data_IF_853246705158
#
_entry.id   IF_853246705158
#
_cell.length_a   1.000
_cell.length_b   1.000
_cell.length_c   1.000
_cell.angle_alpha   90.00
_cell.angle_beta   90.00
_cell.angle_gamma   90.00
#
_symmetry.space_group_name_H-M   'P 1'
#
loop_
_entity.id
_entity.type
_entity.pdbx_description
1 polymer ?
#
# COMPACT_ATOMS: atom_id res chain seq x y z
N UNK A 1 -34.72 -23.40 21.71
CA UNK A 1 -33.89 -22.09 21.81
C UNK A 1 -33.01 -22.78 21.15
N UNK A 2 -32.78 -21.82 19.79
CA UNK A 2 -32.54 -22.13 18.48
C UNK A 2 -30.53 -22.99 18.93
N UNK A 3 -30.66 -24.11 18.63
CA UNK A 3 -29.03 -25.20 18.82
C UNK A 3 -28.59 -24.25 17.47
N UNK A 4 -28.92 -24.03 16.27
CA UNK A 4 -27.62 -23.51 14.78
C UNK A 4 -27.39 -22.11 15.74
N UNK A 5 -28.37 -20.92 16.34
CA UNK A 5 -27.09 -20.11 16.78
C UNK A 5 -26.19 -20.11 17.75
N UNK A 6 -26.43 -21.36 18.34
CA UNK A 6 -25.52 -21.39 19.68
C UNK A 6 -24.02 -22.46 19.42
N UNK A 7 -24.27 -23.15 17.77
CA UNK A 7 -22.90 -23.44 17.22
C UNK A 7 -22.76 -22.02 16.52
N UNK A 8 -22.96 -21.21 15.56
CA UNK A 8 -21.83 -20.18 15.11
C UNK A 8 -21.38 -19.21 16.61
N UNK A 9 -22.49 -19.32 17.37
CA UNK A 9 -21.51 -18.28 18.42
C UNK A 9 -20.33 -19.21 18.98
N UNK A 10 -20.31 -20.37 19.34
CA UNK A 10 -19.31 -21.34 19.61
C UNK A 10 -18.25 -21.45 18.19
N UNK A 11 -18.24 -21.13 17.10
CA UNK A 11 -17.41 -20.68 16.34
C UNK A 11 -16.98 -19.41 16.06
N UNK A 12 -17.82 -18.35 16.15
CA UNK A 12 -17.66 -17.11 16.71
C UNK A 12 -16.23 -16.75 17.14
N UNK A 13 -16.67 -17.72 18.78
CA UNK A 13 -15.85 -17.41 19.93
C UNK A 13 -15.86 -15.51 20.44
N UNK A 14 -15.01 -15.61 21.38
CA UNK A 14 -14.85 -14.43 22.28
C UNK A 14 -13.66 -13.55 21.23
N UNK A 15 -13.78 -12.59 20.36
CA UNK A 15 -13.10 -12.52 19.61
C UNK A 15 -13.41 -10.73 19.36
N UNK A 16 -12.66 -9.83 19.54
CA UNK A 16 -13.39 -8.37 19.37
C UNK A 16 -12.19 -8.28 17.75
N UNK A 17 -13.09 -7.95 16.74
CA UNK A 17 -12.82 -7.68 15.33
C UNK A 17 -12.40 -6.40 15.11
N UNK A 18 -11.49 -6.38 14.36
CA UNK A 18 -10.97 -4.78 13.81
C UNK A 18 -11.97 -3.71 14.23
N UNK A 19 -11.53 -2.51 13.92
CA UNK A 19 -12.41 -1.46 13.89
C UNK A 19 -12.12 -0.81 12.76
N UNK A 20 -12.76 -1.19 11.86
CA UNK A 20 -12.78 -1.15 10.10
C UNK A 20 -13.25 0.52 9.87
N UNK A 21 -14.11 0.31 11.00
CA UNK A 21 -14.86 2.15 10.53
C UNK A 21 -14.13 3.33 11.05
N UNK A 22 -13.44 2.80 12.12
CA UNK A 22 -12.21 3.76 12.73
C UNK A 22 -11.03 3.78 11.65
N UNK A 23 -10.41 2.67 10.85
CA UNK A 23 -9.56 2.70 9.96
C UNK A 23 -9.42 3.40 8.26
N UNK A 24 -11.19 2.43 8.28
CA UNK A 24 -11.69 3.77 6.70
C UNK A 24 -11.52 5.23 6.95
N UNK A 25 -11.83 5.65 8.51
CA UNK A 25 -11.70 7.25 8.43
C UNK A 25 -10.71 8.05 8.93
N UNK A 26 -9.51 7.09 9.09
CA UNK A 26 -8.17 7.60 8.91
C UNK A 26 -7.69 7.47 7.77
N UNK A 27 -7.54 6.56 6.49
CA UNK A 27 -6.93 6.08 5.72
C UNK A 27 -7.65 7.04 4.57
N UNK A 28 -9.08 7.30 4.20
CA UNK A 28 -9.42 8.11 3.28
C UNK A 28 -9.53 9.18 3.65
N UNK A 29 -8.94 10.03 3.02
CA UNK A 29 -8.77 11.76 3.17
C UNK A 29 -10.12 12.90 3.58
N UNK A 30 -10.97 11.91 2.37
CA UNK A 30 -12.32 12.75 2.60
C UNK A 30 -13.26 12.99 4.17
N UNK A 31 -12.77 11.27 4.64
CA UNK A 31 -13.33 11.03 6.27
C UNK A 31 -12.48 11.53 7.28
N UNK A 32 -11.30 12.06 7.30
CA UNK A 32 -10.52 12.45 7.96
C UNK A 32 -11.36 13.40 9.51
N UNK A 33 -10.68 13.34 10.57
CA UNK A 33 -11.16 14.10 11.19
C UNK A 33 -11.57 15.79 11.12
N UNK A 34 -10.49 16.03 10.34
CA UNK A 34 -10.47 17.22 9.88
C UNK A 34 -11.71 18.26 8.93
N UNK A 35 -12.55 17.37 8.30
CA UNK A 35 -13.44 17.20 7.76
C UNK A 35 -15.41 16.80 8.58
N UNK A 36 -14.27 16.20 9.13
CA UNK A 36 -16.37 15.04 9.81
C UNK A 36 -16.38 15.92 11.69
N UNK A 37 -15.11 16.23 12.46
CA UNK A 37 -15.84 16.78 13.46
C UNK A 37 -15.69 18.25 13.74
N UNK A 38 -16.13 18.51 13.26
CA UNK A 38 -16.96 20.36 13.30
C UNK A 38 -17.14 21.09 14.81
N UNK A 39 -17.09 19.52 15.61
CA UNK A 39 -16.83 20.64 16.76
C UNK A 39 -15.83 20.64 17.21
N UNK A 40 -14.44 19.72 16.82
CA UNK A 40 -13.15 20.11 17.15
C UNK A 40 -12.52 21.15 16.39
N UNK A 41 -13.49 20.99 14.82
CA UNK A 41 -12.65 21.97 13.99
C UNK A 41 -14.17 23.35 13.59
N UNK A 42 -14.93 24.03 14.11
CA UNK A 42 -15.62 24.66 13.98
C UNK A 42 -15.25 25.77 12.73
N UNK A 43 -16.25 25.25 12.18
CA UNK A 43 -16.72 26.90 10.85
C UNK A 43 -16.50 27.98 11.33
N UNK A 44 -16.11 29.23 11.05
CA UNK A 44 -15.81 30.51 11.48
C UNK A 44 -16.97 31.50 11.65
N UNK A 45 -17.82 31.54 12.69
CA UNK A 45 -18.96 32.92 12.40
C UNK A 45 -18.31 34.29 12.20
N UNK A 46 -18.83 34.81 11.48
CA UNK A 46 -18.22 36.25 11.38
C UNK A 46 -19.90 37.28 11.63
N UNK A 47 -19.63 38.39 11.83
CA UNK A 47 -20.99 39.33 11.80
C UNK A 47 -20.47 40.13 10.79
N UNK A 48 -21.15 40.18 9.58
CA UNK A 48 -21.80 40.83 8.52
C UNK A 48 -22.46 42.21 8.70
N UNK A 49 -21.99 43.25 8.70
CA UNK A 49 -22.84 44.76 8.68
C UNK A 49 -23.28 44.25 6.91
N UNK A 50 -24.74 44.13 6.88
CA UNK A 50 -25.71 44.46 5.64
C UNK A 50 -26.69 45.98 5.83
N UNK A 51 -26.65 46.32 4.44
CA UNK A 51 -27.43 47.44 4.48
C UNK A 51 -29.10 46.62 3.80
N UNK A 52 -30.21 46.99 4.27
CA UNK A 52 -31.58 46.88 3.93
C UNK A 52 -32.13 47.63 2.90
N UNK A 53 -32.58 47.24 2.26
CA UNK A 53 -32.90 48.55 0.94
C UNK A 53 -33.46 49.93 1.75
N UNK A 54 -33.79 49.67 2.86
CA UNK A 54 -34.31 51.18 3.59
C UNK A 54 -32.77 51.53 4.01
N UNK A 55 -31.75 51.38 4.07
CA UNK A 55 -30.63 52.16 4.35
C UNK A 55 -30.25 52.07 5.33
N UNK A 56 -30.92 51.24 6.85
CA UNK A 56 -30.42 50.71 8.13
C UNK A 56 -29.49 49.33 7.73
N UNK A 57 -28.44 49.34 8.76
CA UNK A 57 -27.35 48.92 8.89
C UNK A 57 -27.97 47.69 10.01
N UNK A 58 -27.75 46.36 9.53
CA UNK A 58 -27.86 45.51 9.91
C UNK A 58 -27.19 44.31 10.48
N UNK A 59 -26.99 43.65 11.60
CA UNK A 59 -25.98 42.48 11.35
C UNK A 59 -26.47 41.17 11.57
N UNK A 60 -25.72 40.70 9.89
CA UNK A 60 -26.36 38.99 9.68
C UNK A 60 -24.89 38.62 10.33
N UNK A 61 -25.00 36.88 10.90
CA UNK A 61 -24.39 36.25 11.03
C UNK A 61 -23.61 35.47 9.87
N UNK A 62 -22.58 35.39 9.40
CA UNK A 62 -21.98 34.72 7.90
C UNK A 62 -21.35 33.63 8.52
N UNK A 63 -21.69 32.44 8.48
CA UNK A 63 -20.78 31.13 8.80
C UNK A 63 -19.81 30.72 7.52
N UNK A 64 -18.18 31.21 7.55
CA UNK A 64 -17.66 31.17 6.92
C UNK A 64 -16.65 29.43 7.02
N UNK A 65 -16.79 28.79 6.16
CA UNK A 65 -16.22 27.31 6.07
C UNK A 65 -14.78 27.71 6.16
N UNK A 66 -14.00 26.54 7.32
CA UNK A 66 -12.75 26.59 6.98
C UNK A 66 -12.34 25.91 6.11
N UNK A 67 -10.98 26.45 5.52
CA UNK A 67 -10.05 26.08 4.61
C UNK A 67 -9.36 24.53 5.38
N UNK A 68 -9.84 23.43 5.36
CA UNK A 68 -9.79 22.05 5.98
C UNK A 68 -8.56 21.47 4.51
N UNK A 69 -7.37 21.12 5.07
CA UNK A 69 -6.42 20.40 4.40
C UNK A 69 -6.64 18.83 4.72
N UNK A 70 -6.34 18.03 4.04
CA UNK A 70 -6.19 16.50 4.82
C UNK A 70 -4.91 16.02 3.88
N UNK A 71 -4.26 15.03 4.63
CA UNK A 71 -2.95 14.96 3.87
C UNK A 71 -2.90 13.06 3.87
N UNK A 72 -2.73 12.43 2.96
CA UNK A 72 -2.86 11.02 2.32
C UNK A 72 -1.62 10.34 3.16
N UNK A 73 -0.80 10.90 4.58
CA UNK A 73 -0.20 9.75 4.74
C UNK A 73 -0.41 8.62 4.75
N UNK A 74 -1.44 8.16 5.66
CA UNK A 74 -1.61 6.22 6.01
C UNK A 74 -1.56 5.77 4.49
N UNK A 75 -2.05 6.59 3.55
CA UNK A 75 -2.13 5.90 2.37
C UNK A 75 -0.53 5.25 1.66
N UNK A 76 0.05 6.47 1.51
CA UNK A 76 1.41 6.37 1.36
C UNK A 76 2.40 5.53 2.06
N UNK A 77 2.21 5.43 2.93
CA UNK A 77 2.92 4.49 4.18
C UNK A 77 2.71 3.09 3.81
N UNK A 78 1.00 2.75 3.78
CA UNK A 78 0.74 1.45 3.42
C UNK A 78 1.25 1.11 1.97
N UNK A 79 1.09 1.69 1.19
CA UNK A 79 1.25 1.78 -0.77
C UNK A 79 3.13 1.26 -0.09
N UNK A 80 3.64 2.31 0.14
CA UNK A 80 5.19 2.32 0.38
C UNK A 80 5.39 0.74 0.71
N UNK A 81 5.13 0.47 1.64
CA UNK A 81 5.20 -0.99 2.55
C UNK A 81 5.25 -2.11 1.79
N UNK A 82 3.85 -2.38 1.20
CA UNK A 82 3.45 -3.30 0.33
C UNK A 82 4.39 -3.29 -0.76
N UNK A 83 5.18 -2.17 -1.43
CA UNK A 83 5.75 -2.23 -2.61
C UNK A 83 7.46 -2.09 -2.15
N UNK A 84 7.81 -2.21 -0.95
CA UNK A 84 9.15 -2.99 -0.50
C UNK A 84 8.87 -4.47 -0.29
N UNK A 85 7.42 -4.78 0.36
CA UNK A 85 7.22 -6.14 0.45
C UNK A 85 7.33 -7.66 -0.79
N UNK A 86 6.21 -6.86 -1.88
CA UNK A 86 5.68 -7.18 -2.76
C UNK A 86 5.96 -6.90 -4.09
N UNK A 87 7.22 -6.06 -4.24
CA UNK A 87 7.37 -5.17 -5.57
C UNK A 87 8.03 -5.94 -6.33
N UNK A 88 9.05 -6.61 -5.79
CA UNK A 88 9.59 -7.99 -6.78
C UNK A 88 8.14 -9.41 -6.17
N UNK A 89 8.18 -9.91 -7.00
CA UNK A 89 7.10 -11.55 -7.07
C UNK A 89 7.92 -12.48 -6.28
N UNK A 90 7.48 -12.95 -5.25
CA UNK A 90 7.68 -14.06 -4.48
C UNK A 90 8.32 -15.05 -4.96
N UNK A 91 9.51 -15.30 -4.57
CA UNK A 91 10.31 -16.72 -5.17
C UNK A 91 9.74 -17.65 -4.07
N UNK A 92 10.18 -19.21 -4.90
CA UNK A 92 9.98 -20.34 -3.90
C UNK A 92 11.11 -20.73 -4.59
N UNK A 93 11.31 -21.31 -3.62
CA UNK A 93 13.01 -22.82 -3.98
C UNK A 93 12.38 -23.89 -3.26
N UNK A 94 12.68 -25.15 -4.05
CA UNK A 94 12.34 -26.71 -3.80
C UNK A 94 13.50 -26.87 -3.37
N UNK A 95 13.52 -27.88 -2.05
CA UNK A 95 14.19 -28.34 -1.30
C UNK A 95 14.56 -29.84 -1.00
N UNK A 96 13.88 -30.17 -2.63
CA UNK A 96 13.30 -31.96 -2.88
C UNK A 96 14.20 -31.52 -3.91
N UNK A 97 14.97 -33.24 -4.77
CA UNK A 97 15.71 -33.64 -5.64
C UNK A 97 14.61 -33.43 -6.98
N UNK A 98 13.20 -34.16 -6.28
CA UNK A 98 12.01 -34.29 -7.42
C UNK A 98 10.92 -32.86 -7.23
N UNK A 99 10.76 -32.81 -8.97
CA UNK A 99 11.02 -31.12 -9.12
C UNK A 99 9.07 -31.04 -10.19
N UNK A 100 8.74 -32.49 -10.16
CA UNK A 100 7.57 -32.61 -10.83
C UNK A 100 6.22 -31.98 -10.11
N UNK A 101 5.65 -31.83 -8.53
CA UNK A 101 5.22 -31.26 -8.10
C UNK A 101 5.36 -29.92 -7.43
N UNK A 102 6.36 -29.49 -7.64
CA UNK A 102 7.14 -28.33 -7.64
C UNK A 102 6.99 -27.44 -8.66
N UNK A 103 7.24 -27.83 -9.88
CA UNK A 103 6.88 -26.96 -11.23
C UNK A 103 5.29 -26.75 -11.47
N UNK A 104 4.39 -27.75 -11.17
CA UNK A 104 2.78 -27.86 -10.89
C UNK A 104 2.65 -26.78 -10.12
N UNK A 105 3.05 -26.23 -9.07
CA UNK A 105 3.38 -25.68 -7.79
C UNK A 105 3.03 -23.61 -8.19
N UNK A 106 4.22 -24.02 -9.19
CA UNK A 106 4.67 -22.75 -9.86
C UNK A 106 3.78 -22.32 -10.70
N UNK A 107 2.98 -23.16 -11.53
CA UNK A 107 2.23 -22.75 -12.62
C UNK A 107 0.97 -22.84 -11.82
N UNK A 108 0.44 -22.95 -10.33
CA UNK A 108 -0.65 -22.68 -10.20
C UNK A 108 -0.61 -21.26 -9.65
N UNK A 109 0.41 -20.74 -8.96
CA UNK A 109 1.10 -19.42 -8.59
C UNK A 109 1.19 -18.40 -9.41
N UNK A 110 1.65 -18.72 -11.12
CA UNK A 110 1.61 -18.15 -12.36
C UNK A 110 0.11 -17.87 -12.16
N UNK A 111 -0.82 -18.98 -12.80
CA UNK A 111 -1.96 -18.76 -13.38
C UNK A 111 -2.75 -18.08 -12.94
N UNK A 112 -2.95 -18.72 -11.06
CA UNK A 112 -3.46 -17.90 -10.07
C UNK A 112 -3.03 -16.08 -10.29
N UNK A 113 -2.17 -15.59 -10.87
CA UNK A 113 -0.91 -14.48 -10.78
C UNK A 113 -1.06 -14.12 -9.80
N UNK A 114 -0.48 -14.50 -8.73
CA UNK A 114 -0.20 -14.60 -7.38
C UNK A 114 0.40 -12.88 -6.94
N UNK A 115 1.44 -12.75 -8.01
CA UNK A 115 2.04 -11.50 -7.70
C UNK A 115 0.64 -10.34 -7.32
N UNK A 116 -0.66 -10.20 -7.60
CA UNK A 116 -1.93 -8.90 -7.63
C UNK A 116 -1.96 -9.67 -5.94
N UNK A 117 -1.99 -10.70 -5.97
CA UNK A 117 -2.99 -11.52 -5.04
C UNK A 117 -2.14 -11.13 -3.49
N UNK A 118 -0.68 -11.45 -3.65
CA UNK A 118 0.51 -10.87 -2.71
C UNK A 118 0.29 -9.46 -2.46
N UNK A 119 -0.19 -8.39 -3.54
CA UNK A 119 0.19 -7.36 -2.92
C UNK A 119 -1.39 -6.96 -2.58
N UNK A 120 -2.26 -7.52 -2.76
CA UNK A 120 -3.84 -7.29 -2.19
C UNK A 120 -3.88 -7.44 -0.78
N UNK A 121 -3.15 -8.85 -0.61
CA UNK A 121 -2.89 -8.92 1.11
C UNK A 121 -2.04 -8.66 2.14
N UNK A 122 -0.88 -7.97 1.09
CA UNK A 122 -0.15 -6.92 2.28
C UNK A 122 -0.63 -5.60 1.94
N UNK A 123 -1.09 -4.90 1.29
CA UNK A 123 -2.11 -3.78 1.52
C UNK A 123 -3.52 -3.60 2.65
N UNK A 124 -3.89 -4.92 2.68
CA UNK A 124 -5.05 -5.71 3.10
C UNK A 124 -4.53 -5.94 5.08
N UNK A 125 -3.72 -6.48 4.81
CA UNK A 125 -3.35 -6.71 6.51
C UNK A 125 -2.55 -5.43 6.85
N UNK A 126 -1.82 -4.45 6.00
CA UNK A 126 -1.34 -3.19 6.40
C UNK A 126 -2.46 -2.25 6.82
N UNK A 127 -3.74 -2.50 6.23
CA UNK A 127 -4.67 -1.52 6.06
C UNK A 127 -5.92 -1.81 7.39
N UNK A 128 -6.02 -3.02 7.33
CA UNK A 128 -7.26 -3.80 8.61
C UNK A 128 -6.50 -4.70 9.62
N UNK A 129 -4.90 -5.07 9.60
CA UNK A 129 -4.53 -5.83 10.48
C UNK A 129 -4.87 -7.23 10.83
N UNK A 130 -5.29 -7.64 9.28
CA UNK A 130 -5.87 -8.70 9.01
C UNK A 130 -5.88 -9.15 8.02
N UNK A 131 -5.85 -10.45 7.26
CA UNK A 131 -6.59 -10.75 5.90
C UNK A 131 -6.52 -12.48 5.81
N UNK A 132 -7.81 -12.87 5.17
CA UNK A 132 -7.20 -14.34 4.70
C UNK A 132 -6.93 -14.50 3.53
N UNK A 133 -6.93 -15.60 2.53
CA UNK A 133 -6.62 -16.48 1.55
C UNK A 133 -7.32 -17.28 1.67
N UNK A 134 -8.53 -17.80 0.81
CA UNK A 134 -9.18 -18.98 0.86
C UNK A 134 -8.88 -19.72 -0.67
N UNK A 135 -8.44 -20.60 -0.69
CA UNK A 135 -8.63 -21.44 -1.54
C UNK A 135 -9.08 -22.55 -1.72
N UNK A 136 -9.97 -22.29 -3.48
CA UNK A 136 -11.23 -23.45 -3.72
C UNK A 136 -11.05 -23.98 -4.84
N UNK A 137 -11.82 -24.90 -5.64
CA UNK A 137 -11.94 -25.14 -6.33
C UNK A 137 -13.14 -25.32 -7.29
N UNK A 138 -12.87 -25.62 -8.53
CA UNK A 138 -14.10 -25.44 -9.47
C UNK A 138 -13.59 -26.38 -10.89
N UNK A 139 -15.05 -26.85 -10.99
CA UNK A 139 -15.77 -27.55 -11.99
C UNK A 139 -15.02 -27.63 -13.50
N UNK A 140 -13.83 -26.70 -13.75
CA UNK A 140 -13.28 -26.75 -14.63
C UNK A 140 -12.24 -27.46 -15.22
N UNK A 141 -12.57 -28.19 -16.19
CA UNK A 141 -11.56 -29.14 -16.81
C UNK A 141 -10.19 -28.09 -17.56
N UNK A 142 -9.16 -28.89 -17.22
CA UNK A 142 -7.97 -27.70 -17.43
C UNK A 142 -6.46 -28.47 -18.09
N UNK A 143 -5.56 -27.81 -18.02
CA UNK A 143 -4.29 -28.14 -18.52
C UNK A 143 -3.37 -27.45 -17.34
N UNK A 144 -3.99 -26.36 -16.97
CA UNK A 144 -3.18 -25.19 -16.26
C UNK A 144 -1.36 -26.45 -15.44
N UNK A 145 -1.45 -26.95 -14.74
CA UNK A 145 -0.71 -27.59 -14.15
C UNK A 145 0.18 -28.40 -14.41
N UNK A 146 0.00 -28.32 -16.02
CA UNK A 146 1.07 -29.11 -16.99
C UNK A 146 0.57 -30.89 -17.01
N UNK A 147 -0.52 -30.94 -16.15
CA UNK A 147 -1.14 -31.95 -15.93
C UNK A 147 -2.82 -31.53 -16.87
N UNK A 148 -3.58 -32.67 -17.19
CA UNK A 148 -5.25 -32.22 -17.43
C UNK A 148 -5.43 -32.85 -16.32
N UNK A 149 -6.41 -31.82 -15.48
CA UNK A 149 -6.96 -31.93 -14.06
C UNK A 149 -8.63 -31.39 -14.47
N UNK A 150 -9.53 -32.11 -13.73
CA UNK A 150 -10.64 -32.16 -14.00
C UNK A 150 -11.02 -30.68 -13.39
N UNK A 151 -10.68 -30.23 -11.89
CA UNK A 151 -10.86 -29.16 -11.20
C UNK A 151 -9.76 -27.61 -11.77
N UNK A 152 -9.94 -26.60 -11.38
CA UNK A 152 -9.37 -25.42 -11.24
C UNK A 152 -9.31 -24.79 -10.24
N UNK A 153 -8.16 -24.96 -9.63
CA UNK A 153 -7.98 -24.11 -7.94
C UNK A 153 -7.97 -22.83 -8.91
N UNK A 154 -8.50 -21.89 -7.69
CA UNK A 154 -8.48 -20.27 -7.64
C UNK A 154 -8.49 -19.94 -6.23
N UNK A 155 -8.04 -18.62 -6.31
CA UNK A 155 -8.00 -17.77 -4.72
C UNK A 155 -8.77 -17.02 -4.68
N UNK A 156 -9.50 -16.82 -3.49
CA UNK A 156 -10.17 -15.69 -3.21
C UNK A 156 -9.47 -14.69 -1.94
N UNK A 157 -8.62 -13.27 -2.22
CA UNK A 157 -8.56 -12.91 -0.80
C UNK A 157 -9.93 -12.25 0.04
N UNK A 158 -10.12 -12.16 1.69
CA UNK A 158 -11.00 -12.27 2.34
C UNK A 158 -10.58 -10.87 3.12
N UNK A 159 -11.32 -9.78 2.90
CA UNK A 159 -10.60 -8.51 3.61
C UNK A 159 -11.29 -8.11 4.93
N UNK A 160 -11.18 -7.39 6.44
CA UNK A 160 -12.04 -7.25 7.09
C UNK A 160 -13.18 -6.36 6.59
N UNK A 161 -12.91 -5.38 5.44
CA UNK A 161 -14.31 -4.54 5.06
C UNK A 161 -15.55 -5.15 4.91
N UNK A 162 -15.00 -6.38 3.91
CA UNK A 162 -16.61 -7.37 3.08
C UNK A 162 -16.96 -8.13 3.99
N UNK A 163 -15.78 -8.90 5.03
CA UNK A 163 -16.14 -10.00 5.59
C UNK A 163 -15.50 -10.36 6.86
N UNK A 164 -16.54 -10.19 7.96
CA UNK A 164 -15.54 -10.45 9.39
C UNK A 164 -15.61 -11.84 9.66
N UNK A 165 -14.42 -11.97 9.85
CA UNK A 165 -12.93 -12.96 10.01
C UNK A 165 -13.27 -13.94 11.74
N UNK A 166 -13.18 -15.17 11.49
CA UNK A 166 -13.28 -15.70 12.97
C UNK A 166 -12.56 -17.09 12.88
N UNK A 167 -11.08 -16.56 12.88
CA UNK A 167 -10.45 -17.79 13.22
C UNK A 167 -10.25 -18.16 14.68
N UNK A 168 -10.18 -19.78 14.85
CA UNK A 168 -9.85 -20.10 15.93
C UNK A 168 -8.85 -21.34 16.20
N UNK A 169 -7.86 -20.89 17.12
CA UNK A 169 -6.40 -21.41 17.57
C UNK A 169 -7.33 -22.30 18.85
N UNK A 170 -6.12 -23.57 18.83
CA UNK A 170 -6.11 -24.08 19.84
C UNK A 170 -4.70 -23.68 20.83
N UNK A 171 -4.30 -24.56 22.15
CA UNK A 171 -3.38 -24.05 23.21
C UNK A 171 -2.34 -24.15 22.08
N UNK A 172 -1.68 -24.41 21.15
CA UNK A 172 -0.61 -24.76 20.98
C UNK A 172 -0.26 -23.79 19.29
N UNK A 173 -1.12 -22.82 19.10
CA UNK A 173 -1.27 -21.21 17.81
C UNK A 173 -1.92 -22.17 16.95
N UNK A 174 -2.51 -23.55 16.74
CA UNK A 174 -2.38 -24.21 15.41
C UNK A 174 -4.17 -23.73 15.44
N UNK A 175 -4.73 -23.16 13.80
CA UNK A 175 -5.87 -23.26 13.29
C UNK A 175 -6.63 -23.94 13.29
N UNK A 176 -7.35 -24.38 14.10
CA UNK A 176 -8.55 -25.51 14.10
C UNK A 176 -9.68 -25.24 13.38
N UNK A 177 -9.93 -23.38 13.21
CA UNK A 177 -11.82 -23.53 12.20
C UNK A 177 -10.99 -22.16 12.00
N UNK A 178 -11.81 -21.74 10.63
CA UNK A 178 -11.96 -20.38 10.53
C UNK A 178 -13.17 -20.51 10.23
N UNK A 179 -13.62 -19.31 10.29
CA UNK A 179 -15.42 -19.18 10.24
C UNK A 179 -15.62 -17.52 9.35
N UNK A 180 -15.91 -17.30 8.16
CA UNK A 180 -16.18 -15.90 7.90
C UNK A 180 -17.92 -15.23 7.73
N UNK A 181 -18.13 -14.30 8.33
CA UNK A 181 -19.73 -13.78 7.89
C UNK A 181 -19.60 -12.59 7.18
N UNK A 182 -20.68 -12.62 5.76
CA UNK A 182 -20.92 -11.39 4.89
C UNK A 182 -22.34 -11.33 4.39
N UNK A 183 -22.62 -10.12 4.12
CA UNK A 183 -24.00 -9.63 3.28
C UNK A 183 -24.27 -9.94 1.78
N UNK A 184 -24.96 -10.70 1.62
CA UNK A 184 -25.14 -10.99 0.52
C UNK A 184 -27.05 -10.51 -0.13
N UNK A 185 -26.83 -9.28 -0.37
CA UNK A 185 -28.30 -8.63 -0.65
C UNK A 185 -29.22 -8.56 0.65
N UNK A 186 -29.61 -9.14 0.90
CA UNK A 186 -30.59 -9.68 2.07
C UNK A 186 -30.70 -10.15 3.19
N UNK A 187 -29.73 -11.23 2.93
CA UNK A 187 -29.02 -12.71 3.78
C UNK A 187 -27.82 -12.34 4.50
N UNK A 188 -27.76 -12.80 5.59
CA UNK A 188 -26.52 -12.86 5.91
C UNK A 188 -26.13 -14.12 6.08
N UNK A 189 -24.58 -14.39 5.08
CA UNK A 189 -23.96 -15.77 5.02
C UNK A 189 -22.92 -16.24 6.35
N UNK A 190 -23.11 -17.02 6.47
CA UNK A 190 -21.51 -17.65 7.47
C UNK A 190 -21.23 -18.99 7.24
N UNK A 191 -19.93 -18.97 6.87
CA UNK A 191 -19.33 -19.89 6.44
C UNK A 191 -17.94 -20.40 7.30
N UNK A 192 -18.14 -22.12 7.63
CA UNK A 192 -17.45 -22.58 8.64
C UNK A 192 -16.52 -23.39 7.70
N UNK A 193 -15.01 -23.17 7.79
CA UNK A 193 -13.99 -24.00 7.33
C UNK A 193 -13.45 -25.15 8.55
N UNK A 194 -13.77 -26.35 8.50
CA UNK A 194 -12.51 -27.10 9.32
C UNK A 194 -11.97 -28.11 8.54
N UNK A 195 -11.14 -28.62 9.11
CA UNK A 195 -10.27 -29.70 8.67
C UNK A 195 -11.30 -30.56 8.14
N UNK A 196 -12.22 -31.18 8.49
CA UNK A 196 -13.12 -32.24 8.23
C UNK A 196 -14.06 -31.62 7.27
N UNK A 197 -14.14 -30.63 7.17
CA UNK A 197 -16.11 -30.47 6.99
C UNK A 197 -16.08 -28.68 6.61
N UNK A 198 -17.29 -28.43 5.75
CA UNK A 198 -17.21 -27.08 5.40
C UNK A 198 -18.64 -27.13 5.06
N UNK A 199 -19.29 -26.22 5.82
CA UNK A 199 -20.62 -25.68 6.31
C UNK A 199 -21.10 -24.34 6.55
N UNK A 200 -22.28 -23.91 5.73
CA UNK A 200 -23.03 -23.26 5.03
C UNK A 200 -24.08 -22.66 5.74
N UNK A 201 -24.22 -21.60 6.83
CA UNK A 201 -25.11 -21.11 7.38
C UNK A 201 -25.91 -19.78 6.90
N UNK A 202 -27.25 -19.30 6.47
CA UNK A 202 -27.64 -18.40 5.81
C UNK A 202 -28.98 -18.01 6.80
N UNK A 203 -29.02 -16.87 6.83
CA UNK A 203 -29.93 -16.02 7.83
C UNK A 203 -30.78 -15.04 6.82
N UNK A 204 -32.04 -15.49 7.13
CA UNK A 204 -33.19 -14.07 5.91
C UNK A 204 -33.87 -13.66 7.73
N UNK A 205 -34.54 -14.42 8.19
CA UNK A 205 -35.41 -13.79 9.42
C UNK A 205 -34.15 -15.32 10.64
N UNK A 206 -34.75 -16.04 9.96
CA UNK A 206 -33.80 -17.54 11.23
C UNK A 206 -32.65 -18.09 10.33
N UNK A 207 -31.46 -18.48 11.46
CA UNK A 207 -30.78 -19.20 10.65
C UNK A 207 -31.17 -20.67 10.24
N UNK A 208 -30.42 -20.89 9.28
CA UNK A 208 -30.66 -22.19 8.24
C UNK A 208 -29.39 -22.58 7.85
N UNK A 209 -28.92 -23.63 8.15
CA UNK A 209 -28.10 -24.69 7.44
C UNK A 209 -28.42 -24.73 6.07
N UNK A 210 -27.63 -24.54 4.73
CA UNK A 210 -27.79 -24.83 3.70
C UNK A 210 -26.97 -26.11 3.03
N UNK A 211 -25.88 -26.03 3.48
CA UNK A 211 -24.64 -26.97 3.42
C UNK A 211 -24.11 -27.68 4.11
N UNK A 212 -23.29 -28.74 4.12
CA UNK A 212 -22.68 -29.39 4.89
C UNK A 212 -22.11 -30.81 4.17
N UNK A 213 -21.14 -29.97 3.78
CA UNK A 213 -20.00 -31.13 2.80
C UNK A 213 -18.54 -31.12 3.48
N UNK A 214 -18.25 -33.21 3.32
CA UNK A 214 -16.59 -33.01 3.77
C UNK A 214 -15.73 -32.32 3.06
N UNK A 215 -14.72 -31.62 3.17
CA UNK A 215 -13.76 -30.77 3.38
C UNK A 215 -12.78 -32.41 2.65
N UNK A 216 -12.54 -32.24 1.36
CA UNK A 216 -11.96 -32.80 0.31
C UNK A 216 -10.42 -33.10 0.57
N UNK A 217 -9.75 -31.72 0.99
CA UNK A 217 -8.42 -31.85 1.30
C UNK A 217 -7.38 -32.06 2.52
N UNK A 218 -8.76 -32.61 3.31
CA UNK A 218 -8.72 -32.63 4.95
C UNK A 218 -7.87 -31.92 5.66
N UNK A 219 -7.63 -30.46 5.00
CA UNK A 219 -6.90 -29.52 5.71
C UNK A 219 -7.99 -28.61 5.65
N UNK A 220 -7.63 -26.97 6.04
CA UNK A 220 -8.35 -25.91 6.54
C UNK A 220 -7.97 -25.18 5.06
N UNK A 221 -8.71 -24.50 4.10
CA UNK A 221 -8.15 -24.40 3.13
C UNK A 221 -8.08 -22.29 2.90
N UNK A 222 -7.39 -22.01 4.21
CA UNK A 222 -7.28 -20.59 4.43
C UNK A 222 -6.00 -20.77 4.83
N UNK A 223 -5.30 -19.59 4.28
CA UNK A 223 -4.07 -18.56 5.17
C UNK A 223 -4.74 -17.58 5.85
N UNK A 224 -4.01 -17.85 6.74
CA UNK A 224 -4.83 -16.39 7.38
C UNK A 224 -3.40 -15.10 7.97
N UNK A 225 -3.91 -14.08 7.91
CA UNK A 225 -2.26 -13.43 8.38
C UNK A 225 -3.20 -12.02 9.07
N UNK A 226 -1.89 -11.81 10.17
CA UNK A 226 -2.22 -11.29 11.17
C UNK A 226 -1.40 -10.25 11.25
N UNK A 227 -1.55 -9.00 12.01
CA UNK A 227 -0.23 -8.47 12.47
C UNK A 227 -1.59 -7.28 13.79
N UNK A 228 -0.54 -7.03 14.79
CA UNK A 228 -1.34 -6.09 15.72
C UNK A 228 -1.74 -4.93 15.30
N UNK A 229 -1.33 -3.99 14.21
CA UNK A 229 -1.78 -2.32 14.69
C UNK A 229 -1.61 -1.97 12.90
N UNK A 230 -2.66 -1.39 12.76
CA UNK A 230 -2.40 -0.37 11.17
C UNK A 230 -1.58 0.08 11.49
N UNK A 231 -0.04 0.54 9.84
CA UNK A 231 0.82 0.84 9.88
C UNK A 231 0.80 2.36 10.24
N UNK A 232 -0.01 2.49 10.48
CA UNK A 232 0.36 4.69 10.38
C UNK A 232 0.12 4.18 12.04
N UNK A 233 -0.69 3.40 12.80
CA UNK A 233 -1.22 3.56 14.14
C UNK A 233 -0.45 4.50 14.93
N UNK A 234 1.19 4.29 15.19
CA UNK A 234 1.95 5.21 16.02
C UNK A 234 2.02 6.75 15.59
N UNK A 235 2.27 7.29 14.13
CA UNK A 235 2.11 8.22 13.83
C UNK A 235 0.28 9.16 13.83
N UNK A 236 -0.32 8.25 13.91
CA UNK A 236 -1.56 8.87 13.43
C UNK A 236 -1.92 10.55 14.49
N UNK A 237 -1.38 10.62 15.49
CA UNK A 237 -1.49 11.55 15.75
C UNK A 237 -0.52 12.65 15.25
N UNK A 238 0.20 12.60 14.71
CA UNK A 238 1.22 13.45 13.97
C UNK A 238 0.75 13.98 13.27
N UNK A 239 -0.10 12.55 12.46
CA UNK A 239 -0.18 13.58 10.98
C UNK A 239 -1.62 14.13 11.51
N UNK A 240 -2.74 13.57 12.21
CA UNK A 240 -3.57 14.88 12.78
C UNK A 240 -3.89 16.26 12.95
N UNK A 241 -1.79 16.15 13.87
CA UNK A 241 -1.42 17.60 14.03
C UNK A 241 -0.96 18.13 12.91
N UNK A 242 -0.21 17.56 12.06
CA UNK A 242 -0.24 18.36 10.64
C UNK A 242 -1.40 18.78 9.55
N UNK A 243 -2.61 18.01 10.04
CA UNK A 243 -3.66 18.44 8.94
C UNK A 243 -4.00 19.99 9.76
N UNK A 244 -3.80 20.18 10.99
CA UNK A 244 -4.62 21.18 11.37
C UNK A 244 -3.87 22.13 11.70
N UNK A 245 -2.40 22.27 11.64
CA UNK A 245 -1.39 23.17 11.08
C UNK A 245 -1.39 23.74 9.84
N UNK A 246 -1.25 23.08 8.87
CA UNK A 246 -1.93 23.18 7.57
C UNK A 246 -2.84 24.00 7.40
N UNK A 247 -4.18 23.31 7.48
CA UNK A 247 -5.51 23.96 7.63
C UNK A 247 -5.52 25.45 8.13
N UNK A 248 -5.00 25.92 9.66
CA UNK A 248 -4.64 27.01 10.32
C UNK A 248 -3.70 28.13 9.31
N UNK A 249 -2.74 27.66 8.85
CA UNK A 249 -1.84 28.17 8.00
C UNK A 249 -2.70 28.83 6.35
N UNK A 250 -3.20 27.78 6.04
CA UNK A 250 -4.29 28.58 5.04
C UNK A 250 -5.11 29.44 5.47
N UNK A 251 -5.85 29.22 6.74
CA UNK A 251 -6.47 30.21 6.86
C UNK A 251 -5.73 31.87 7.13
N UNK A 252 -4.82 31.50 7.82
CA UNK A 252 -4.63 32.64 8.50
C UNK A 252 -3.51 33.14 6.97
N UNK A 253 -3.30 32.76 5.59
CA UNK A 253 -2.50 33.34 4.27
C UNK A 253 -3.68 33.87 3.45
N UNK A 254 -5.04 33.29 3.78
CA UNK A 254 -6.16 33.81 2.99
C UNK A 254 -6.50 35.06 3.57
N UNK A 255 -6.59 35.35 5.20
CA UNK A 255 -6.76 36.36 5.82
C UNK A 255 -5.44 37.50 5.38
N UNK A 256 -4.75 37.34 5.52
CA UNK A 256 -3.54 38.41 5.02
C UNK A 256 -3.05 38.17 3.61
N UNK A 257 -4.03 37.92 2.59
CA UNK A 257 -3.90 37.66 1.19
C UNK A 257 -4.41 39.51 0.64
N UNK A 258 -5.07 40.02 1.40
CA UNK A 258 -5.12 41.49 1.07
C UNK A 258 -4.51 42.20 2.75
N UNK A 259 -3.89 43.31 2.10
CA UNK A 259 -3.35 44.35 2.88
C UNK A 259 -4.28 45.08 3.62
N UNK A 260 -4.30 44.60 5.06
CA UNK A 260 -4.64 45.25 6.10
C UNK A 260 -4.19 46.57 6.35
N UNK A 261 -4.80 47.51 6.19
CA UNK A 261 -4.31 48.74 6.67
C UNK A 261 -4.72 49.04 8.53
N UNK A 262 -3.26 49.24 9.26
CA UNK A 262 -3.36 49.70 10.14
C UNK A 262 -3.56 51.38 10.40
N UNK A 263 -4.54 51.99 11.00
CA UNK A 263 -4.30 53.38 11.31
C UNK A 263 -3.94 53.75 12.66
N UNK A 264 -3.06 55.02 13.38
CA UNK A 264 -3.35 54.94 14.44
C UNK A 264 -3.24 56.74 14.31
N UNK A 265 -3.86 56.81 15.55
CA UNK A 265 -4.52 58.55 15.60
C UNK A 265 -5.71 58.79 14.47
N UNK A 266 -6.12 60.41 13.89
CA UNK A 266 -7.45 60.76 13.78
C UNK A 266 -7.17 60.85 12.65
N UNK A 267 -7.80 59.69 11.42
CA UNK A 267 -7.91 59.72 9.77
C UNK A 267 -9.26 60.52 9.58
N UNK A 268 -9.13 61.64 8.69
CA UNK A 268 -10.34 62.51 8.01
C UNK A 268 -10.02 61.86 6.76
N UNK A 269 -11.06 60.95 6.36
CA UNK A 269 -11.37 60.87 4.54
C UNK A 269 -11.79 59.82 4.11
N UNK A 270 -12.83 59.83 3.21
CA UNK A 270 -14.00 59.20 2.89
C UNK A 270 -13.68 57.51 2.18
N UNK A 271 -13.56 56.57 2.67
CA UNK A 271 -13.15 55.05 2.31
C UNK A 271 -14.37 55.04 1.11
N UNK A 272 -14.49 55.34 0.11
CA UNK A 272 -15.47 55.05 -0.97
C UNK A 272 -15.28 53.64 -1.26
N UNK A 273 -16.15 52.96 -2.14
CA UNK A 273 -16.10 51.77 -2.01
C UNK A 273 -15.63 50.97 -3.44
N UNK A 274 -14.96 51.89 -4.31
CA UNK A 274 -14.42 51.65 -5.43
C UNK A 274 -12.91 51.52 -5.15
N UNK A 275 -11.85 50.76 -5.99
CA UNK A 275 -10.53 49.87 -5.50
C UNK A 275 -9.37 50.59 -6.53
N UNK A 276 -9.43 51.73 -6.88
CA UNK A 276 -8.44 52.06 -8.05
C UNK A 276 -7.12 53.26 -6.88
N UNK A 277 -7.51 53.74 -5.95
CA UNK A 277 -6.27 54.42 -5.78
C UNK A 277 -6.79 55.78 -4.24
N UNK A 278 -6.45 54.91 -3.43
CA UNK A 278 -6.76 55.33 -1.88
C UNK A 278 -5.92 56.44 -1.40
N UNK A 279 -5.66 57.83 -1.61
CA UNK A 279 -5.33 59.08 -0.52
C UNK A 279 -6.05 58.82 0.93
N UNK A 280 -4.65 58.51 1.89
CA UNK A 280 -5.47 59.11 3.29
C UNK A 280 -4.78 60.25 3.62
N UNK A 281 -5.27 60.85 4.17
CA UNK A 281 -5.19 62.53 5.27
C UNK A 281 -5.03 62.04 6.34
N UNK A 282 -3.60 62.13 6.83
CA UNK A 282 -3.22 61.53 8.36
C UNK A 282 -2.91 62.80 9.09
N UNK A 283 -3.58 63.26 10.13
CA UNK A 283 -2.74 64.66 11.11
C UNK A 283 -1.86 64.25 11.75
N UNK A 284 -1.25 65.28 12.26
CA UNK A 284 0.20 65.54 12.72
C UNK A 284 0.38 64.49 13.92
N UNK A 285 1.11 63.33 14.20
CA UNK A 285 1.00 62.49 14.47
C UNK A 285 0.53 61.68 14.57
N UNK A 286 -0.01 61.01 13.67
CA UNK A 286 -0.96 59.68 13.08
C UNK A 286 0.09 58.78 11.95
N UNK A 287 0.36 57.61 12.13
CA UNK A 287 1.16 56.81 11.53
C UNK A 287 -0.29 55.34 10.98
N UNK A 288 0.75 55.45 9.38
CA UNK A 288 -0.39 54.37 8.49
C UNK A 288 0.32 53.30 8.29
N UNK A 289 0.59 52.18 8.73
CA UNK A 289 1.11 50.96 8.56
C UNK A 289 0.70 49.49 7.75
N UNK A 290 0.96 48.69 7.23
CA UNK A 290 -0.10 47.79 6.56
C UNK A 290 0.69 46.74 8.19
N UNK A 291 -0.66 45.98 8.19
CA UNK A 291 -0.50 44.71 9.08
C UNK A 291 0.16 43.67 8.07
N UNK A 292 1.42 43.56 8.86
CA UNK A 292 2.18 42.37 8.60
C UNK A 292 1.92 41.01 9.20
N UNK A 293 1.96 40.20 8.09
CA UNK A 293 1.15 38.92 8.48
C UNK A 293 2.28 38.52 10.11
N UNK A 294 1.47 37.89 10.94
CA UNK A 294 2.59 37.69 12.12
C UNK A 294 3.63 36.74 11.33
N UNK A 295 4.76 37.39 10.75
CA UNK A 295 5.72 35.97 10.42
C UNK A 295 5.73 34.73 10.86
N UNK A 296 5.86 33.69 9.77
CA UNK A 296 5.20 31.95 10.19
C UNK A 296 6.34 31.78 11.10
N UNK A 297 5.76 31.60 12.33
CA UNK A 297 6.96 32.07 13.60
C UNK A 297 8.19 30.16 13.19
N UNK A 298 9.02 30.51 13.20
CA UNK A 298 10.33 29.59 12.98
C UNK A 298 9.76 28.26 13.29
N UNK A 299 9.70 28.60 14.78
CA UNK A 299 8.73 27.18 15.44
C UNK A 299 7.59 26.17 14.78
N UNK A 300 7.06 27.11 14.32
CA UNK A 300 5.75 26.26 13.38
C UNK A 300 6.43 25.45 11.89
N UNK A 301 7.34 26.58 11.35
CA UNK A 301 7.82 25.16 10.23
C UNK A 301 8.72 24.54 11.28
N UNK A 302 9.57 24.68 11.96
CA UNK A 302 10.32 23.58 12.50
C UNK A 302 9.25 22.50 13.37
N UNK A 303 8.22 22.59 13.88
CA UNK A 303 7.47 21.80 14.38
C UNK A 303 6.48 20.95 12.88
N UNK A 304 6.35 21.89 11.76
CA UNK A 304 5.73 20.71 10.69
C UNK A 304 7.43 20.21 10.29
N UNK A 305 8.24 19.98 9.63
CA UNK A 305 9.57 19.66 9.36
C UNK A 305 9.83 18.35 10.51
N UNK A 306 9.56 18.52 11.33
CA UNK A 306 10.16 17.66 12.59
C UNK A 306 8.93 16.54 13.04
N UNK A 307 7.35 16.88 12.26
CA UNK A 307 6.37 16.23 12.35
C UNK A 307 6.19 15.29 11.49
N UNK A 308 6.28 15.60 10.37
CA UNK A 308 7.08 14.92 8.76
C UNK A 308 7.64 13.95 8.69
N UNK A 309 8.92 14.30 9.32
CA UNK A 309 10.43 13.73 9.88
C UNK A 309 9.67 12.18 10.53
N UNK A 310 9.29 12.57 11.67
CA UNK A 310 9.07 11.84 12.92
C UNK A 310 7.67 10.42 12.05
N UNK A 311 6.96 10.95 11.23
CA UNK A 311 5.93 10.41 10.75
C UNK A 311 7.07 9.06 9.40
N UNK A 312 7.99 9.61 8.98
CA UNK A 312 8.51 8.82 8.17
C UNK A 312 9.37 7.70 8.51
N UNK A 313 10.65 8.37 9.84
CA UNK A 313 11.57 7.71 10.52
C UNK A 313 10.54 6.67 11.03
N UNK A 314 9.27 7.02 12.29
CA UNK A 314 8.62 5.49 12.97
C UNK A 314 7.93 5.10 11.97
N UNK A 315 7.30 5.40 10.90
CA UNK A 315 7.25 3.84 9.71
C UNK A 315 7.77 3.75 8.76
N UNK A 316 8.90 3.98 9.71
CA UNK A 316 10.06 3.34 8.30
C UNK A 316 9.97 3.06 6.76
N UNK A 317 9.19 4.60 6.29
CA UNK A 317 8.58 4.97 5.45
C UNK A 317 9.37 5.81 4.63
N UNK A 318 10.54 5.83 3.06
CA UNK A 318 11.49 6.37 3.11
C UNK A 318 10.83 7.70 2.57
N UNK A 319 11.07 8.92 2.73
CA UNK A 319 10.97 10.50 2.12
C UNK A 319 11.74 10.76 0.92
N UNK A 320 10.84 9.83 -0.25
CA UNK A 320 11.51 10.41 -1.60
C UNK A 320 11.04 11.83 -2.20
N UNK A 321 11.27 13.13 -1.25
CA UNK A 321 11.25 14.06 -1.92
C UNK A 321 12.01 14.33 -3.05
N UNK A 322 11.97 15.38 -3.88
CA UNK A 322 12.83 15.74 -4.58
C UNK A 322 13.72 16.43 -3.74
N UNK A 323 13.34 17.44 -2.85
CA UNK A 323 13.92 18.41 -2.14
C UNK A 323 15.04 17.25 -1.46
N UNK A 324 14.85 16.25 -0.80
CA UNK A 324 15.66 15.61 -0.19
C UNK A 324 16.70 14.64 -0.99
N UNK A 325 15.92 14.40 -2.04
CA UNK A 325 16.86 13.93 -3.04
C UNK A 325 17.89 14.61 -3.53
N UNK A 326 18.03 15.56 -3.69
CA UNK A 326 18.89 17.00 -4.14
C UNK A 326 20.45 16.40 -3.14
N UNK A 327 20.26 16.41 -2.06
CA UNK A 327 21.17 16.34 -1.23
C UNK A 327 21.95 14.76 -0.87
N UNK A 328 21.16 13.93 -1.78
CA UNK A 328 21.42 12.71 -1.68
C UNK A 328 21.79 12.25 -3.17
N UNK A 329 22.71 12.93 -4.11
CA UNK A 329 22.66 12.97 -5.70
C UNK A 329 23.90 12.00 -5.83
N UNK A 330 24.76 11.95 -5.07
CA UNK A 330 26.19 11.15 -4.90
C UNK A 330 25.81 9.83 -3.98
N UNK A 331 24.72 9.64 -3.24
CA UNK A 331 25.05 8.43 -2.74
C UNK A 331 24.12 7.44 -3.55
N UNK A 332 22.41 8.35 -4.22
CA UNK A 332 21.52 7.48 -5.11
C UNK A 332 22.41 7.28 -6.71
N UNK A 333 23.73 7.37 -7.00
CA UNK A 333 24.46 6.94 -8.26
C UNK A 333 25.48 5.90 -7.84
N UNK A 334 25.82 5.85 -6.25
CA UNK A 334 26.96 4.37 -6.14
C UNK A 334 25.89 3.17 -5.45
N UNK A 335 26.74 2.61 -5.12
CA UNK A 335 26.17 1.08 -4.38
C UNK A 335 25.60 1.25 -3.04
N UNK A 336 25.31 2.65 -2.56
CA UNK A 336 24.93 3.09 -1.41
C UNK A 336 23.39 3.16 -1.46
N UNK A 337 22.77 3.00 -2.28
CA UNK A 337 21.19 3.27 -2.75
C UNK A 337 20.63 2.52 -1.90
N UNK A 338 21.53 1.28 -1.07
CA UNK A 338 20.39 0.11 -0.51
C UNK A 338 20.68 1.03 1.10
N UNK A 339 21.47 1.38 1.12
CA UNK A 339 21.51 2.00 2.84
C UNK A 339 20.26 3.52 3.20
N UNK A 340 20.15 3.74 2.38
CA UNK A 340 19.34 4.94 2.22
C UNK A 340 17.53 4.03 2.61
N UNK A 341 17.44 3.10 1.72
CA UNK A 341 16.18 1.84 2.65
C UNK A 341 16.43 1.18 3.32
N UNK A 342 17.39 1.44 4.13
CA UNK A 342 17.61 0.28 5.30
C UNK A 342 16.62 -0.18 6.46
N UNK A 343 15.83 1.32 6.97
CA UNK A 343 14.95 1.06 7.47
C UNK A 343 13.88 0.24 6.98
N UNK A 344 13.29 0.62 5.69
CA UNK A 344 12.22 -0.28 4.81
C UNK A 344 12.73 -1.61 4.87
N UNK A 345 13.98 -1.72 4.90
CA UNK A 345 14.43 -3.58 4.42
C UNK A 345 14.14 -4.25 5.88
N UNK A 346 14.34 -3.61 7.01
CA UNK A 346 14.40 -4.00 8.29
C UNK A 346 12.79 -4.25 8.64
N UNK A 347 11.98 -3.28 8.01
CA UNK A 347 10.75 -3.44 7.98
C UNK A 347 10.23 -4.56 7.55
N UNK A 348 10.74 -4.76 6.70
CA UNK A 348 10.53 -6.32 5.70
C UNK A 348 10.91 -7.81 6.69
N UNK A 349 11.86 -7.32 6.90
CA UNK A 349 12.52 -8.64 7.52
C UNK A 349 11.97 -9.11 8.80
N UNK A 350 11.29 -7.34 9.21
CA UNK A 350 10.35 -8.36 10.59
C UNK A 350 8.87 -8.66 10.49
N UNK A 351 8.54 -8.21 9.28
CA UNK A 351 7.03 -9.03 8.32
C UNK A 351 7.59 -10.34 7.71
N UNK A 352 8.67 -10.82 7.79
CA UNK A 352 9.06 -12.35 6.92
C UNK A 352 8.56 -12.95 8.30
N UNK A 353 8.48 -12.86 9.56
CA UNK A 353 7.88 -13.60 10.47
C UNK A 353 6.19 -13.81 10.10
N UNK A 354 5.59 -13.11 9.70
CA UNK A 354 4.06 -12.76 9.28
C UNK A 354 4.04 -13.96 7.83
N UNK A 355 4.64 -13.35 6.80
CA UNK A 355 4.47 -13.93 5.62
C UNK A 355 5.47 -15.55 5.46
N UNK A 356 6.43 -15.68 5.88
CA UNK A 356 6.78 -17.21 5.75
C UNK A 356 6.04 -18.11 5.81
N UNK A 357 5.75 -18.11 7.44
CA UNK A 357 5.04 -19.23 7.73
C UNK A 357 3.58 -19.45 7.36
N UNK A 358 3.25 -18.03 6.64
CA UNK A 358 1.68 -18.03 6.06
C UNK A 358 1.62 -18.60 4.41
N UNK A 359 3.37 -17.96 3.86
CA UNK A 359 3.39 -19.02 2.35
C UNK A 359 3.59 -20.22 2.53
N UNK A 360 4.37 -20.72 3.40
CA UNK A 360 4.12 -22.37 3.60
C UNK A 360 3.28 -22.96 3.90
N UNK A 361 2.05 -22.09 4.62
CA UNK A 361 0.81 -23.16 4.84
C UNK A 361 -0.09 -22.59 3.11
N UNK A 362 0.38 -21.84 2.52
CA UNK A 362 -0.21 -21.68 1.08
C UNK A 362 0.39 -22.78 0.47
N UNK A 363 1.51 -23.28 0.09
CA UNK A 363 2.00 -24.44 -0.14
C UNK A 363 1.72 -25.43 0.04
N UNK A 364 1.58 -25.63 1.45
CA UNK A 364 0.80 -26.99 1.65
C UNK A 364 -0.65 -26.91 1.49
N UNK A 365 -1.43 -26.43 1.37
CA UNK A 365 -2.98 -26.21 0.85
C UNK A 365 -3.09 -26.31 -0.55
N UNK A 366 -2.07 -25.63 -1.68
CA UNK A 366 -1.72 -26.12 -2.77
C UNK A 366 -1.44 -27.36 -2.91
N UNK A 367 -0.54 -28.11 -2.22
CA UNK A 367 0.29 -29.38 -2.34
C UNK A 367 -0.91 -30.12 -2.29
N UNK A 368 -2.04 -30.09 -1.29
CA UNK A 368 -3.12 -31.09 -0.82
C UNK A 368 -4.15 -30.69 -1.72
N UNK A 369 -4.52 -30.17 -2.73
CA UNK A 369 -5.40 -29.76 -3.40
C UNK A 369 -4.42 -30.59 -5.09
N UNK A 370 -3.70 -30.52 -5.65
CA UNK A 370 -2.85 -31.14 -6.15
C UNK A 370 -2.78 -32.31 -6.29
N UNK A 371 -2.13 -32.64 -4.88
CA UNK A 371 -2.41 -34.44 -4.93
C UNK A 371 -3.86 -35.18 -5.12
N UNK A 372 -4.87 -34.08 -4.77
CA UNK A 372 -6.27 -34.76 -4.75
C UNK A 372 -7.03 -34.59 -6.12
N UNK A 373 -6.44 -33.99 -6.83
CA UNK A 373 -6.69 -33.42 -8.50
C UNK A 373 -5.58 -35.09 -8.99
N UNK A 374 -4.66 -35.17 -9.06
CA UNK A 374 -4.12 -36.57 -9.58
C UNK A 374 -3.80 -37.19 -9.04
N UNK A 375 -3.86 -38.37 -9.39
CA UNK A 375 -3.27 -39.83 -8.23
C UNK A 375 -2.07 -39.87 -8.38
N UNK A 376 -1.27 -39.57 -9.46
CA UNK A 376 0.24 -39.45 -9.17
C UNK A 376 0.84 -38.97 -8.40
N UNK A 377 0.58 -37.62 -8.48
CA UNK A 377 1.35 -36.75 -7.21
C UNK A 377 0.93 -37.33 -5.79
N UNK A 378 0.02 -38.13 -5.54
CA UNK A 378 -0.42 -38.32 -4.27
C UNK A 378 0.59 -39.27 -3.46
N UNK A 379 1.89 -39.53 -3.88
CA UNK A 379 2.87 -39.96 -2.69
C UNK A 379 3.93 -39.00 -3.11
N UNK A 380 4.09 -37.71 -3.80
CA UNK A 380 4.72 -36.55 -3.69
C UNK A 380 4.91 -35.76 -2.72
N UNK A 381 6.11 -35.43 -1.97
CA UNK A 381 6.41 -34.28 -1.39
C UNK A 381 6.56 -32.83 -1.58
N UNK A 382 6.53 -31.87 -0.91
CA UNK A 382 7.10 -30.66 -1.61
C UNK A 382 7.19 -29.77 -0.52
N UNK A 383 8.70 -29.33 -0.15
CA UNK A 383 9.22 -28.70 0.93
C UNK A 383 9.74 -27.39 0.27
N UNK A 384 9.31 -26.62 -0.03
CA UNK A 384 9.21 -25.65 -0.55
C UNK A 384 9.16 -24.07 0.53
N UNK A 385 10.61 -23.43 0.54
CA UNK A 385 10.73 -22.11 0.88
C UNK A 385 10.53 -20.65 -0.18
N UNK A 386 9.70 -19.94 0.88
CA UNK A 386 9.69 -18.69 0.14
C UNK A 386 10.25 -17.84 0.40
N UNK A 387 11.46 -17.28 -0.91
CA UNK A 387 12.32 -16.27 -0.69
C UNK A 387 11.42 -14.55 -1.33
N UNK A 388 11.54 -13.32 -0.12
CA UNK A 388 11.05 -12.31 -0.19
C UNK A 388 11.91 -11.85 -0.49
N UNK A 389 12.32 -10.94 -1.19
CA UNK A 389 13.28 -9.72 -1.79
C UNK A 389 12.90 -8.28 -1.54
N UNK A 390 13.28 -7.69 -0.86
CA UNK A 390 13.04 -5.90 -0.84
C UNK A 390 12.80 -5.22 -2.12
N UNK A 391 12.17 -5.10 -2.50
CA UNK A 391 12.32 -4.14 -3.51
C UNK A 391 13.24 -2.53 -3.96
N UNK A 392 14.15 -2.71 -4.61
CA UNK A 392 15.15 -1.73 -4.62
C UNK A 392 15.01 -1.41 -5.70
N UNK A 393 15.33 0.17 -6.30
CA UNK A 393 15.38 1.07 -7.08
C UNK A 393 17.04 0.82 -7.71
N UNK A 394 17.55 -0.34 -8.13
CA UNK A 394 18.95 -1.02 -8.48
C UNK A 394 19.25 0.47 -9.83
N UNK A 395 20.47 1.02 -9.97
CA UNK A 395 21.35 1.12 -11.23
C UNK A 395 22.02 -0.16 -11.73
N UNK A 396 20.93 -0.69 -12.41
CA UNK A 396 22.43 -1.90 -12.99
C UNK A 396 23.36 -1.71 -13.58
N UNK A 397 23.46 -0.10 -14.25
CA UNK A 397 24.50 0.35 -14.62
C UNK A 397 26.24 -0.39 -14.11
N UNK A 398 25.58 0.49 -12.11
CA UNK A 398 26.73 0.63 -11.43
C UNK A 398 26.89 -1.00 -10.95
N UNK A 399 25.90 -1.92 -10.62
CA UNK A 399 26.23 -3.29 -10.19
C UNK A 399 27.04 -3.95 -11.51
N UNK A 400 26.82 -3.68 -12.80
CA UNK A 400 27.53 -4.52 -13.81
C UNK A 400 28.53 -4.29 -13.62
N UNK A 401 29.30 -2.73 -13.46
CA UNK A 401 30.44 -1.84 -13.76
C UNK A 401 31.23 -2.79 -12.08
N UNK A 402 30.93 -2.98 -10.96
CA UNK A 402 30.89 -3.58 -9.66
C UNK A 402 31.09 -5.22 -9.89
N UNK A 403 30.09 -5.61 -10.79
CA UNK A 403 30.57 -7.18 -11.44
C UNK A 403 31.74 -7.27 -11.84
N UNK A 404 31.94 -6.26 -13.22
CA UNK A 404 33.23 -6.26 -13.87
C UNK A 404 34.31 -5.99 -12.86
N UNK A 405 34.40 -5.10 -12.16
CA UNK A 405 35.54 -5.00 -11.75
C UNK A 405 35.83 -6.18 -10.39
N UNK A 406 34.75 -6.59 -9.83
CA UNK A 406 35.51 -7.81 -9.24
C UNK A 406 35.43 -9.15 -9.88
N UNK A 407 35.16 -9.49 -11.16
CA UNK A 407 35.12 -10.01 -12.03
C UNK A 407 36.86 -10.07 -12.82
N UNK A 408 37.14 -8.80 -12.81
CA UNK A 408 38.92 -8.69 -13.36
C UNK A 408 38.65 -7.90 -14.32
N UNK A 409 37.45 -7.05 -14.99
CA UNK A 409 36.79 -6.88 -16.02
C UNK A 409 36.65 -7.23 -17.35
N UNK A 410 36.64 -8.42 -16.96
CA UNK A 410 35.94 -9.36 -18.09
C UNK A 410 34.47 -9.53 -18.02
N UNK A 411 34.33 -9.51 -19.28
CA UNK A 411 32.89 -9.66 -20.01
C UNK A 411 31.70 -10.14 -19.14
N UNK A 412 31.37 -10.19 -18.61
CA UNK A 412 29.72 -11.01 -17.40
C UNK A 412 29.28 -11.78 -18.49
N UNK A 413 28.54 -11.22 -19.15
CA UNK A 413 27.32 -12.18 -20.18
C UNK A 413 28.15 -12.25 -21.31
N UNK A 414 28.15 -13.46 -21.93
CA UNK A 414 27.97 -13.76 -24.16
C UNK A 414 27.16 -12.38 -24.60
N UNK A 415 27.51 -12.49 -25.35
CA UNK A 415 27.02 -11.14 -26.47
C UNK A 415 25.49 -11.44 -26.36
N UNK A 416 25.30 -13.39 -26.75
CA UNK A 416 24.40 -13.52 -27.47
C UNK A 416 23.00 -13.26 -25.78
N UNK A 417 23.91 -13.77 -24.65
CA UNK A 417 22.43 -13.37 -23.79
C UNK A 417 22.36 -12.09 -23.13
N UNK A 418 23.23 -11.10 -23.24
CA UNK A 418 23.30 -9.74 -23.32
C UNK A 418 21.99 -9.08 -24.76
N UNK A 419 22.02 -9.94 -25.85
CA UNK A 419 20.93 -9.67 -26.76
C UNK A 419 19.68 -9.96 -26.36
N UNK A 420 19.34 -11.26 -26.08
CA UNK A 420 18.29 -11.94 -25.27
C UNK A 420 17.62 -10.94 -24.32
N UNK A 421 18.80 -10.81 -23.36
CA UNK A 421 17.96 -9.82 -22.63
C UNK A 421 17.64 -8.31 -22.89
N UNK A 422 17.81 -7.77 -23.61
CA UNK A 422 17.63 -6.44 -24.72
C UNK A 422 16.06 -6.94 -25.47
N UNK A 423 15.74 -7.82 -25.00
CA UNK A 423 14.58 -8.71 -26.46
C UNK A 423 14.73 -8.66 -27.81
N UNK A 424 15.77 -8.57 -28.17
CA UNK A 424 16.47 -9.16 -29.55
C UNK A 424 15.80 -10.56 -29.69
N UNK A 425 14.92 -10.79 -30.43
CA UNK A 425 14.34 -12.11 -30.91
C UNK A 425 15.19 -13.29 -31.29
N UNK A 426 16.31 -12.58 -32.25
CA UNK A 426 17.08 -13.62 -32.87
C UNK A 426 18.41 -12.78 -32.25
N UNK A 427 19.17 -13.27 -31.35
CA UNK A 427 20.38 -13.15 -31.19
C UNK A 427 21.62 -13.67 -32.26
N UNK A 428 21.57 -14.89 -32.44
CA UNK A 428 22.34 -15.02 -33.32
C UNK A 428 23.01 -14.92 -34.63
N UNK A 429 21.28 -14.46 -35.11
CA UNK A 429 21.78 -13.57 -36.46
C UNK A 429 21.99 -12.44 -36.88
N UNK A 430 21.61 -11.45 -34.87
CA UNK A 430 22.28 -9.93 -35.13
C UNK A 430 23.81 -10.08 -34.88
N UNK A 431 24.32 -11.24 -34.21
CA UNK A 431 25.52 -11.49 -33.70
C UNK A 431 26.26 -12.21 -35.46
N UNK A 432 25.81 -12.53 -36.00
CA UNK A 432 26.92 -12.48 -37.45
C UNK A 432 26.43 -11.43 -38.09
N UNK A 433 25.54 -10.54 -38.23
CA UNK A 433 25.47 -9.25 -38.42
C UNK A 433 26.80 -8.04 -38.42
N UNK A 434 26.73 -8.50 -36.94
CA UNK A 434 27.97 -7.57 -36.59
C UNK A 434 29.40 -7.86 -36.83
N UNK A 435 29.73 -9.17 -36.85
CA UNK A 435 30.98 -9.70 -37.55
C UNK A 435 30.70 -9.45 -38.93
N UNK A 436 29.68 -9.43 -39.84
CA UNK A 436 29.97 -9.12 -40.99
C UNK A 436 30.45 -8.01 -41.40
N UNK A 437 29.77 -6.61 -40.19
CA UNK A 437 30.09 -5.42 -40.15
C UNK A 437 31.83 -5.12 -40.06
N UNK A 438 31.93 -5.69 -39.22
CA UNK A 438 33.47 -5.69 -37.91
C UNK A 438 34.43 -6.36 -39.18
N UNK A 439 34.03 -7.31 -39.98
CA UNK A 439 35.15 -7.80 -40.71
C UNK A 439 35.12 -6.64 -42.54
N UNK A 440 34.20 -6.36 -42.66
CA UNK A 440 33.68 -5.18 -43.36
C UNK A 440 34.93 -4.05 -43.27
N UNK A 441 34.90 -3.16 -41.70
CA UNK A 441 35.52 -2.48 -41.22
C UNK A 441 37.16 -2.59 -41.27
N UNK A 442 37.18 -3.90 -40.49
CA UNK A 442 38.84 -4.46 -40.71
C UNK A 442 39.41 -4.37 -42.31
N UNK A 443 38.34 -5.40 -43.30
CA UNK A 443 38.84 -5.23 -44.75
C UNK A 443 39.13 -3.27 -45.43
N UNK A 444 38.06 -2.42 -44.93
CA UNK A 444 38.11 -1.31 -45.28
C UNK A 444 39.41 -0.29 -44.64
N UNK A 445 39.91 -0.79 -43.23
CA UNK A 445 40.55 -0.59 -42.65
C UNK A 445 42.20 -0.93 -43.38
N UNK A 446 41.72 -2.32 -43.73
CA UNK A 446 43.56 -3.22 -44.26
C UNK A 446 43.66 -1.91 -45.42
N UNK A 447 42.31 -2.21 -46.43
CA UNK A 447 42.63 -1.52 -47.99
C UNK A 447 43.60 -0.03 -47.71
N UNK A 448 43.07 0.69 -46.67
CA UNK A 448 43.56 1.79 -46.99
C UNK A 448 45.16 2.29 -45.90
N UNK A 449 45.59 1.11 -45.69
CA UNK A 449 47.23 0.57 -45.49
C UNK A 449 48.13 -0.03 -46.59
N UNK A 450 47.62 -0.50 -47.18
CA UNK A 450 48.27 -0.99 -48.79
C UNK A 450 48.07 0.72 -49.64
N UNK A 451 47.56 1.55 -49.80
CA UNK A 451 47.30 2.79 -50.54
C UNK A 451 47.86 4.01 -50.28
N UNK A 452 49.32 3.49 -49.39
CA UNK A 452 50.96 4.83 -48.96
C UNK A 452 52.15 4.30 -49.80
#
# INVERSE_FOLDING_TARGET
>A
MNTIAQEIEKHKGERTLPDITLFNSQYEVKKHKIFTDLVKYPDRTVVSDYTDEKGNKQKQKVTIPLNRIGLPYQKKIVNIATTFLCGEPIKYTNNLEDDELFKAFLKVIEKNKMKFVDREIATSVGRFTECAELWYFTDEPNEHYGVRAKFRLKVKVLTPDIYSLYPKFDENDNLISFAREFKNGNKTIFEVYTDERIIRYEQEKEWKKISDIPNAIGKIPIVYYKQENVEWADVQTAIERLEHIYSNTAESNDRFSFPILKLKGKVTGQLSQDKSGRVLQLEEGAEAEFANQPQANQSLTEETDRLERDVHDFTATPNISFDNMKGLGNMLAGSNAEFLFLSAHLKVMDKLAIYIPALQRRASIIKSHLQMFNVKLKNDDLDVEPIITPFIINNEAEFVRFLMEANGNKPLYSQEYAMQKLGIKNPKEMMQQIQEEDDRINELANGKSFAI
#
